data_IF_551142935072
#
_entry.id   IF_551142935072
#
_cell.length_a   1.000
_cell.length_b   1.000
_cell.length_c   1.000
_cell.angle_alpha   90.00
_cell.angle_beta   90.00
_cell.angle_gamma   90.00
#
_symmetry.space_group_name_H-M   'P 1'
#
loop_
_entity.id
_entity.type
_entity.pdbx_description
1 polymer ?
#
# COMPACT_ATOMS: atom_id res chain seq x y z
N UNK A 1 54.07 -26.17 -13.80
CA UNK A 1 54.90 -26.56 -12.07
C UNK A 1 54.13 -26.08 -11.03
N UNK A 2 53.41 -27.14 -10.52
CA UNK A 2 53.23 -28.11 -9.78
C UNK A 2 53.23 -27.41 -8.15
N UNK A 3 52.27 -27.26 -7.43
CA UNK A 3 52.16 -28.10 -6.24
C UNK A 3 52.86 -27.71 -5.33
N UNK A 4 52.57 -27.95 -3.71
CA UNK A 4 51.46 -28.69 -3.01
C UNK A 4 50.86 -28.05 -1.67
N UNK A 5 49.85 -27.88 -1.10
CA UNK A 5 48.68 -28.79 -0.41
C UNK A 5 50.06 -29.35 1.19
N UNK A 6 49.76 -29.09 2.16
CA UNK A 6 48.71 -29.24 3.15
C UNK A 6 48.73 -29.38 4.18
N UNK A 7 47.57 -28.41 5.00
CA UNK A 7 46.37 -29.31 6.32
C UNK A 7 46.77 -29.27 7.75
N UNK A 8 46.45 -28.90 8.62
CA UNK A 8 45.70 -29.77 9.35
C UNK A 8 45.23 -29.12 10.31
N UNK A 9 43.36 -28.84 11.42
CA UNK A 9 43.44 -29.55 12.65
C UNK A 9 41.87 -29.17 12.29
N UNK A 10 40.92 -30.29 12.80
CA UNK A 10 39.19 -30.29 12.84
C UNK A 10 38.83 -30.29 14.33
N UNK A 11 38.11 -29.65 14.70
CA UNK A 11 37.04 -29.92 16.06
C UNK A 11 35.92 -30.60 15.60
N UNK A 12 35.77 -31.81 15.64
CA UNK A 12 34.63 -32.49 15.36
C UNK A 12 33.38 -32.22 17.10
N UNK A 13 32.04 -31.90 16.55
CA UNK A 13 31.03 -32.30 17.65
C UNK A 13 30.04 -32.81 16.80
N UNK A 14 29.87 -34.21 16.29
CA UNK A 14 28.72 -35.02 16.54
C UNK A 14 28.13 -35.03 17.64
N UNK A 15 26.31 -34.25 16.93
CA UNK A 15 25.07 -35.01 17.67
C UNK A 15 24.29 -35.13 16.50
N UNK A 16 24.12 -36.58 17.02
CA UNK A 16 23.18 -37.09 16.38
C UNK A 16 21.16 -36.81 17.14
N UNK A 17 20.56 -36.26 15.75
CA UNK A 17 19.48 -36.35 16.09
C UNK A 17 18.09 -36.66 15.45
N UNK A 18 18.04 -37.72 16.03
CA UNK A 18 17.09 -38.78 15.12
C UNK A 18 15.80 -38.60 14.50
N UNK A 19 15.44 -39.11 13.34
CA UNK A 19 14.08 -38.77 12.83
C UNK A 19 12.92 -38.95 13.84
N UNK A 20 11.65 -37.85 13.48
CA UNK A 20 10.67 -38.05 13.94
C UNK A 20 9.63 -37.25 12.94
N UNK A 21 9.24 -38.57 12.59
CA UNK A 21 8.15 -38.39 11.32
C UNK A 21 6.66 -38.42 12.35
N UNK A 22 6.12 -36.90 11.35
CA UNK A 22 4.90 -36.88 11.90
C UNK A 22 4.07 -36.26 10.83
N UNK A 23 3.54 -37.29 10.07
CA UNK A 23 2.69 -37.18 8.86
C UNK A 23 1.46 -36.66 9.74
N UNK A 24 1.03 -35.57 8.56
CA UNK A 24 -0.34 -35.44 8.51
C UNK A 24 -0.99 -35.37 7.13
N UNK A 25 -1.39 -36.15 6.52
CA UNK A 25 -2.17 -36.54 5.28
C UNK A 25 -3.07 -35.70 5.24
N UNK A 26 -3.52 -35.07 3.90
CA UNK A 26 -4.75 -33.96 3.62
C UNK A 26 -5.01 -35.29 3.01
N UNK A 27 -5.75 -36.06 3.79
CA UNK A 27 -7.08 -36.47 3.63
C UNK A 27 -8.00 -35.33 2.63
N UNK A 28 -8.48 -36.14 1.13
CA UNK A 28 -9.89 -35.66 0.64
C UNK A 28 -11.07 -35.81 1.01
N UNK A 29 -11.72 -35.34 1.84
CA UNK A 29 -13.34 -35.79 2.04
C UNK A 29 -14.13 -35.33 1.36
N UNK A 30 -14.51 -36.50 0.45
CA UNK A 30 -15.47 -35.64 -0.73
C UNK A 30 -16.98 -36.01 0.52
N UNK A 31 -17.77 -34.67 0.48
CA UNK A 31 -19.12 -34.67 0.85
C UNK A 31 -20.25 -34.89 0.10
N UNK A 32 -20.77 -35.80 0.02
CA UNK A 32 -22.03 -36.42 -0.38
C UNK A 32 -22.75 -35.72 -0.64
N UNK A 33 -24.53 -35.53 -1.28
CA UNK A 33 -25.63 -34.40 -1.16
C UNK A 33 -26.36 -35.53 -0.28
N UNK A 34 -27.63 -35.68 0.17
CA UNK A 34 -28.37 -35.59 0.78
C UNK A 34 -29.53 -34.67 0.86
N UNK A 35 -30.83 -34.57 0.12
CA UNK A 35 -32.33 -33.68 0.30
C UNK A 35 -32.69 -34.01 1.18
N UNK A 36 -33.36 -33.23 2.37
CA UNK A 36 -34.81 -33.42 2.95
C UNK A 36 -35.18 -32.13 2.88
N UNK A 37 -36.96 -31.98 2.22
CA UNK A 37 -37.32 -31.05 2.13
C UNK A 37 -38.32 -30.38 3.52
N UNK A 38 -38.72 -28.74 3.56
CA UNK A 38 -40.23 -28.83 4.14
C UNK A 38 -40.03 -27.87 5.62
N UNK A 39 -40.68 -27.51 6.21
CA UNK A 39 -42.15 -26.51 5.68
C UNK A 39 -41.91 -25.12 6.56
N UNK A 40 -42.40 -23.99 6.31
CA UNK A 40 -43.19 -22.73 7.44
C UNK A 40 -42.90 -21.49 7.06
N UNK A 41 -43.72 -21.17 6.37
CA UNK A 41 -44.14 -19.54 6.34
C UNK A 41 -45.00 -19.00 7.57
N UNK A 42 -44.92 -17.88 7.98
CA UNK A 42 -46.27 -16.85 7.60
C UNK A 42 -46.04 -15.87 7.01
N UNK A 43 -46.77 -15.64 5.79
CA UNK A 43 -47.19 -14.22 5.41
C UNK A 43 -47.77 -13.12 6.15
N UNK A 44 -48.04 -11.72 5.72
CA UNK A 44 -48.07 -11.02 5.42
C UNK A 44 -48.02 -9.65 6.57
N UNK A 45 -47.88 -8.05 5.75
CA UNK A 45 -48.49 -7.42 4.94
C UNK A 45 -47.77 -6.28 4.19
N UNK A 46 -47.87 -5.91 2.96
CA UNK A 46 -48.17 -4.48 2.58
C UNK A 46 -48.61 -3.88 2.83
N UNK A 47 -48.76 -2.60 3.32
CA UNK A 47 -49.19 -1.18 2.91
C UNK A 47 -48.13 -0.05 2.42
N UNK A 48 -48.46 0.96 1.57
CA UNK A 48 -47.86 1.52 0.91
C UNK A 48 -47.80 3.02 1.30
N UNK A 49 -47.12 4.00 0.90
CA UNK A 49 -46.41 5.44 0.64
C UNK A 49 -46.49 6.37 1.85
N UNK A 50 -45.57 7.34 2.01
CA UNK A 50 -45.46 8.28 1.58
C UNK A 50 -44.15 8.98 1.79
N UNK A 51 -43.21 9.62 0.64
CA UNK A 51 -42.19 10.87 0.57
C UNK A 51 -41.53 10.53 2.27
N UNK A 52 -39.43 10.63 2.12
CA UNK A 52 -39.43 11.66 2.12
C UNK A 52 -38.09 11.30 1.56
N UNK A 53 -37.08 12.70 1.80
CA UNK A 53 -36.11 13.02 1.22
C UNK A 53 -35.00 12.10 1.50
N UNK A 54 -34.59 11.83 0.28
CA UNK A 54 -33.04 10.79 0.40
C UNK A 54 -32.06 11.57 0.83
N UNK A 55 -31.81 11.88 2.08
CA UNK A 55 -30.78 12.45 3.13
C UNK A 55 -29.89 10.81 2.94
N UNK A 56 -29.13 11.13 2.23
CA UNK A 56 -27.94 10.00 1.55
C UNK A 56 -27.31 10.39 3.25
N UNK A 57 -27.26 9.87 4.20
CA UNK A 57 -26.39 9.22 5.35
C UNK A 57 -25.52 8.35 4.73
N UNK A 58 -24.57 8.85 3.76
CA UNK A 58 -23.15 8.55 3.99
C UNK A 58 -22.64 8.36 5.74
N UNK A 59 -22.70 7.20 5.67
CA UNK A 59 -22.07 6.54 7.09
C UNK A 59 -20.58 6.55 6.86
N UNK A 60 -19.95 8.23 7.17
CA UNK A 60 -18.84 8.79 7.48
C UNK A 60 -18.44 7.98 8.30
N UNK A 61 -17.52 6.34 8.05
CA UNK A 61 -16.99 5.53 9.01
C UNK A 61 -16.12 7.05 9.90
N UNK A 62 -16.25 7.33 10.82
CA UNK A 62 -15.90 8.53 11.57
C UNK A 62 -14.68 7.16 12.20
N UNK A 63 -13.58 7.30 11.90
CA UNK A 63 -12.30 7.30 12.33
C UNK A 63 -12.24 7.47 14.02
N UNK A 64 -12.53 6.41 14.75
CA UNK A 64 -12.23 6.74 16.04
C UNK A 64 -10.87 6.61 16.22
N UNK A 65 -10.32 7.80 16.69
CA UNK A 65 -9.27 8.09 17.65
C UNK A 65 -8.54 7.03 18.20
N UNK A 66 -8.11 5.89 17.76
CA UNK A 66 -7.26 4.75 18.74
C UNK A 66 -5.74 5.32 18.89
N UNK A 67 -5.60 5.64 19.95
CA UNK A 67 -4.01 5.42 20.45
C UNK A 67 -3.16 4.09 20.67
N UNK A 68 -2.46 3.77 19.83
CA UNK A 68 -1.38 3.12 20.08
C UNK A 68 -0.43 2.93 20.57
N UNK A 69 -0.32 2.59 21.68
CA UNK A 69 1.07 2.99 22.15
C UNK A 69 2.05 1.44 22.56
N UNK A 70 3.10 1.34 22.42
CA UNK A 70 4.67 0.31 22.47
C UNK A 70 4.69 0.55 23.58
N UNK A 71 5.36 0.01 24.43
CA UNK A 71 5.45 -0.47 25.70
C UNK A 71 6.75 -1.18 25.54
N UNK A 72 8.07 -0.93 24.97
CA UNK A 72 9.61 -1.61 25.38
C UNK A 72 9.78 -1.97 26.72
N UNK A 73 10.40 -3.20 27.19
CA UNK A 73 10.62 -3.50 28.75
C UNK A 73 12.15 -3.57 28.37
N UNK A 74 13.36 -3.45 29.66
CA UNK A 74 14.28 -3.68 30.09
C UNK A 74 14.67 -4.95 29.42
N UNK A 75 15.39 -5.69 29.02
CA UNK A 75 16.01 -6.89 28.91
C UNK A 75 16.82 -6.95 29.63
N UNK A 76 16.07 -7.48 30.94
CA UNK A 76 16.61 -8.49 32.22
C UNK A 76 16.53 -10.09 31.51
N UNK A 77 17.45 -10.79 31.68
CA UNK A 77 17.75 -12.24 31.21
C UNK A 77 17.39 -13.04 31.01
N UNK A 78 16.15 -12.82 31.64
CA UNK A 78 14.82 -13.98 31.94
C UNK A 78 13.81 -13.48 30.80
N UNK A 79 13.75 -14.53 29.65
CA UNK A 79 12.67 -14.54 28.92
C UNK A 79 11.85 -15.21 29.26
N UNK A 80 11.07 -14.31 30.67
CA UNK A 80 9.94 -14.87 30.99
C UNK A 80 8.97 -14.39 30.41
N UNK A 81 8.11 -15.35 29.49
CA UNK A 81 6.89 -14.70 28.71
C UNK A 81 5.68 -14.47 29.92
N UNK A 82 5.33 -13.33 29.31
CA UNK A 82 4.34 -12.51 30.21
C UNK A 82 3.29 -13.18 30.69
N UNK A 83 2.82 -13.47 31.23
CA UNK A 83 0.95 -14.00 31.04
C UNK A 83 0.13 -13.42 31.01
N UNK A 84 -0.82 -13.53 30.30
CA UNK A 84 -2.12 -12.80 29.56
C UNK A 84 -2.79 -12.35 30.59
N UNK A 85 -3.03 -13.15 31.47
CA UNK A 85 -4.08 -12.61 32.65
C UNK A 85 -3.62 -12.07 33.54
N UNK A 86 -1.99 -12.37 33.73
CA UNK A 86 -1.25 -10.85 34.84
C UNK A 86 -1.27 -9.74 34.26
N UNK A 87 -0.81 -9.55 33.10
CA UNK A 87 -1.00 -8.33 32.26
C UNK A 87 -2.46 -7.55 32.11
N UNK A 88 -3.49 -8.69 31.68
CA UNK A 88 -4.50 -7.80 31.54
C UNK A 88 -5.24 -7.25 33.08
N UNK A 89 -4.94 -8.13 34.33
CA UNK A 89 -5.09 -7.70 35.94
C UNK A 89 -4.58 -6.21 35.92
N UNK A 90 -3.12 -6.25 35.73
CA UNK A 90 -2.80 -4.51 35.94
C UNK A 90 -2.62 -4.20 35.00
N UNK A 91 -3.12 -3.87 33.82
CA UNK A 91 -3.80 -3.02 33.12
C UNK A 91 -4.90 -2.78 33.87
N UNK A 92 -5.73 -3.75 34.11
CA UNK A 92 -7.11 -3.04 34.10
C UNK A 92 -6.70 -2.33 35.86
N UNK A 93 -6.29 -2.64 36.24
CA UNK A 93 -5.85 -1.79 37.77
C UNK A 93 -5.19 -0.67 37.59
N UNK A 94 -4.59 -0.36 36.76
CA UNK A 94 -3.63 0.91 36.13
C UNK A 94 -4.39 1.69 35.21
N UNK A 95 -5.00 1.32 33.91
CA UNK A 95 -5.08 2.08 32.69
C UNK A 95 -7.21 2.22 33.27
N UNK A 96 -8.06 0.95 33.15
CA UNK A 96 -9.46 0.69 33.37
C UNK A 96 -9.46 0.27 32.02
N UNK A 97 -10.64 -0.18 31.21
CA UNK A 97 -10.93 -1.33 30.51
C UNK A 97 -10.33 -0.29 29.04
N UNK A 98 -9.70 -1.36 28.51
CA UNK A 98 -8.41 -1.10 26.74
C UNK A 98 -9.19 -1.94 25.95
N UNK A 99 -9.26 -1.13 24.84
CA UNK A 99 -9.63 -2.02 23.73
C UNK A 99 -8.62 -3.26 23.22
N UNK A 100 -7.69 -3.23 23.68
CA UNK A 100 -6.83 -4.46 23.45
C UNK A 100 -5.39 -4.10 23.62
N UNK A 101 -4.93 -5.72 23.97
CA UNK A 101 -3.22 -5.36 24.34
C UNK A 101 -2.62 -6.35 23.68
N UNK A 102 -1.62 -6.31 23.30
CA UNK A 102 -0.98 -7.79 22.13
C UNK A 102 0.61 -7.50 22.79
N UNK A 103 1.16 -8.88 22.91
CA UNK A 103 2.70 -9.38 23.01
C UNK A 103 2.96 -9.25 21.60
N UNK A 104 4.05 -8.16 21.02
CA UNK A 104 5.10 -8.88 20.11
C UNK A 104 6.09 -9.47 20.30
N UNK A 105 6.86 -9.45 18.90
CA UNK A 105 7.60 -10.60 18.45
C UNK A 105 8.74 -10.43 19.38
N UNK A 106 8.78 -9.24 20.09
CA UNK A 106 10.13 -8.91 20.63
C UNK A 106 10.18 -8.74 22.02
N UNK A 107 8.82 -9.29 22.80
CA UNK A 107 8.47 -9.11 24.06
C UNK A 107 7.52 -8.15 24.23
N UNK A 108 7.79 -6.99 23.44
CA UNK A 108 6.97 -5.80 23.79
C UNK A 108 5.85 -5.87 23.51
N UNK A 109 4.90 -4.80 24.53
CA UNK A 109 4.24 -5.05 24.50
C UNK A 109 2.77 -4.07 23.69
N UNK A 110 2.08 -3.64 22.95
CA UNK A 110 1.35 -3.05 22.22
C UNK A 110 -0.17 -2.79 22.59
N UNK A 111 -0.50 -1.69 22.97
CA UNK A 111 -1.81 -1.51 24.11
C UNK A 111 -2.28 -0.43 22.70
N UNK A 112 -4.04 -0.59 22.74
CA UNK A 112 -4.69 0.17 22.03
C UNK A 112 -5.81 1.01 22.93
N UNK A 113 -5.99 1.90 23.09
CA UNK A 113 -6.92 2.94 24.24
C UNK A 113 -7.92 3.66 22.77
N UNK A 114 -8.85 4.34 23.42
CA UNK A 114 -10.04 5.74 22.81
C UNK A 114 -9.49 6.55 23.56
N UNK A 115 -9.14 6.76 24.88
CA UNK A 115 -9.66 7.86 25.69
C UNK A 115 -7.91 8.42 25.70
N UNK A 116 -7.54 9.94 25.55
CA UNK A 116 -6.42 10.54 26.22
C UNK A 116 -6.14 10.30 27.17
N UNK A 117 -7.29 10.46 28.43
CA UNK A 117 -6.89 10.00 29.82
C UNK A 117 -6.22 8.86 29.60
N UNK A 118 -6.56 7.68 29.46
CA UNK A 118 -6.26 6.81 29.53
C UNK A 118 -4.46 6.54 28.87
N UNK A 119 -4.24 7.27 27.55
CA UNK A 119 -2.92 7.15 27.03
C UNK A 119 -2.08 8.00 28.13
N UNK A 120 -2.46 9.29 28.83
CA UNK A 120 -1.46 10.09 29.18
C UNK A 120 -1.21 9.33 30.86
N UNK A 121 -2.21 8.31 31.38
CA UNK A 121 -1.86 7.18 32.37
C UNK A 121 -0.80 5.81 31.78
N UNK A 122 -0.55 6.07 30.87
CA UNK A 122 0.16 4.53 29.85
C UNK A 122 1.35 5.39 30.40
N UNK A 123 1.27 6.51 29.36
CA UNK A 123 2.76 7.42 29.56
C UNK A 123 3.52 7.29 30.74
N UNK A 124 2.52 7.68 32.13
CA UNK A 124 3.09 7.57 33.75
C UNK A 124 3.60 6.25 34.14
N UNK A 125 3.05 5.21 33.67
CA UNK A 125 3.59 3.73 34.07
C UNK A 125 4.83 3.21 33.98
N UNK A 126 5.92 3.19 34.63
CA UNK A 126 7.36 2.77 34.67
C UNK A 126 7.26 1.23 34.94
N UNK A 127 6.49 1.16 35.82
CA UNK A 127 6.71 -0.82 35.84
C UNK A 127 5.18 -1.57 35.51
N UNK A 128 5.24 -2.94 34.70
CA UNK A 128 4.56 -3.80 34.32
C UNK A 128 4.94 -4.99 35.00
N UNK A 129 4.16 -6.38 35.51
CA UNK A 129 4.45 -7.14 35.89
C UNK A 129 5.68 -7.61 36.49
N UNK A 130 6.28 -6.82 37.55
CA UNK A 130 7.72 -6.68 37.55
C UNK A 130 8.66 -6.07 36.25
N UNK A 131 8.26 -6.19 35.32
CA UNK A 131 9.34 -5.51 34.35
C UNK A 131 9.44 -3.66 34.34
N UNK A 132 10.57 -3.19 34.11
CA UNK A 132 10.69 -1.94 33.98
C UNK A 132 10.29 -1.67 32.70
N UNK A 133 9.98 -0.69 32.30
CA UNK A 133 9.47 -0.21 30.85
C UNK A 133 10.94 1.03 30.58
N UNK A 134 11.64 0.39 29.45
CA UNK A 134 12.64 1.13 28.94
C UNK A 134 12.03 2.71 28.19
N UNK A 135 11.23 2.04 27.15
CA UNK A 135 10.70 2.92 26.51
C UNK A 135 9.05 2.71 26.22
N UNK A 136 8.57 4.12 25.93
CA UNK A 136 7.17 4.17 25.68
C UNK A 136 7.08 5.02 24.35
N UNK A 137 6.47 4.29 23.12
CA UNK A 137 6.46 4.73 21.90
C UNK A 137 4.95 5.10 21.51
N UNK A 138 4.46 6.32 21.15
CA UNK A 138 3.27 6.13 20.74
C UNK A 138 3.50 6.21 19.19
N UNK A 139 2.33 5.40 18.10
CA UNK A 139 2.71 5.38 17.11
C UNK A 139 1.90 6.41 16.51
N UNK A 140 2.43 7.09 15.74
CA UNK A 140 1.84 8.49 14.73
C UNK A 140 2.30 9.44 15.76
N UNK A 141 2.88 9.93 16.71
CA UNK A 141 2.97 11.55 17.01
C UNK A 141 4.66 11.84 17.35
N UNK A 142 5.31 10.94 16.76
CA UNK A 142 7.05 11.23 16.19
C UNK A 142 7.28 11.24 15.02
N UNK A 143 6.51 11.42 14.23
CA UNK A 143 6.96 11.54 12.80
C UNK A 143 8.27 12.42 12.66
N UNK A 144 9.36 11.92 12.51
CA UNK A 144 10.31 12.44 11.34
C UNK A 144 10.61 12.14 10.28
N UNK A 145 10.21 13.55 9.33
CA UNK A 145 10.59 14.00 8.03
C UNK A 145 11.37 13.72 7.79
N UNK A 146 12.18 12.99 6.27
CA UNK A 146 13.18 13.50 6.27
C UNK A 146 13.40 14.05 4.70
N UNK A 147 14.31 14.95 4.55
CA UNK A 147 14.43 15.64 3.08
C UNK A 147 15.67 15.89 2.44
N UNK A 148 15.83 16.22 1.64
CA UNK A 148 17.03 16.16 0.98
C UNK A 148 17.40 17.57 0.36
N UNK A 149 18.42 18.58 0.83
CA UNK A 149 19.14 19.77 0.11
C UNK A 149 19.98 18.99 -0.73
N UNK A 150 19.86 20.05 -1.77
CA UNK A 150 21.47 19.83 -3.33
C UNK A 150 22.26 21.40 -3.45
N UNK A 151 23.42 21.12 -3.07
CA UNK A 151 24.14 22.42 -3.76
C UNK A 151 25.00 23.17 -2.17
N UNK A 152 25.32 21.61 -1.45
CA UNK A 152 26.30 21.97 -0.35
C UNK A 152 27.65 21.19 -0.90
N UNK A 153 28.58 22.09 -0.47
CA UNK A 153 30.01 21.63 -1.28
C UNK A 153 30.51 20.17 -0.50
N UNK A 154 31.27 19.44 -0.89
CA UNK A 154 31.81 18.35 0.18
C UNK A 154 32.25 18.68 1.00
N UNK A 155 33.93 19.68 0.62
CA UNK A 155 34.38 20.02 1.94
C UNK A 155 33.47 20.93 3.53
N UNK A 156 32.44 20.98 3.08
CA UNK A 156 31.33 21.49 4.55
C UNK A 156 31.24 20.76 5.63
N UNK A 157 31.35 21.26 7.24
CA UNK A 157 31.25 20.97 7.61
C UNK A 157 29.52 20.25 8.34
N UNK A 158 29.18 19.05 8.23
CA UNK A 158 27.62 19.00 8.86
C UNK A 158 27.69 19.04 9.98
N UNK A 159 28.22 19.14 11.18
CA UNK A 159 28.20 19.69 12.19
C UNK A 159 27.70 21.35 12.29
N UNK A 160 28.41 22.39 11.35
CA UNK A 160 28.42 23.56 11.46
C UNK A 160 27.12 23.66 10.46
N UNK A 161 27.02 23.28 9.86
CA UNK A 161 25.80 23.03 8.67
C UNK A 161 24.46 23.09 10.13
N UNK A 162 24.71 21.87 10.69
CA UNK A 162 23.42 21.88 11.47
C UNK A 162 23.01 23.12 12.42
N UNK A 163 24.06 23.58 13.08
CA UNK A 163 24.17 24.58 13.94
C UNK A 163 23.59 25.48 13.11
N UNK A 164 23.58 26.30 11.64
CA UNK A 164 23.34 27.56 11.54
C UNK A 164 21.97 27.27 10.39
N UNK A 165 21.27 26.23 10.62
CA UNK A 165 20.08 26.20 10.15
C UNK A 165 18.93 27.20 10.98
N UNK A 166 18.30 28.00 10.40
CA UNK A 166 17.10 28.60 10.93
C UNK A 166 15.58 28.23 11.17
N UNK A 167 15.01 28.21 11.90
CA UNK A 167 13.77 28.31 12.18
C UNK A 167 12.87 26.35 12.03
N UNK A 168 14.23 25.94 12.60
CA UNK A 168 13.57 24.20 11.83
C UNK A 168 14.76 23.70 12.91
N UNK A 169 13.92 22.99 14.02
CA UNK A 169 15.32 21.74 14.78
C UNK A 169 15.31 20.47 13.51
N UNK A 170 16.85 20.51 13.51
CA UNK A 170 17.29 19.33 12.70
C UNK A 170 17.90 18.08 14.03
N UNK A 171 17.46 17.32 13.74
CA UNK A 171 17.61 15.68 14.40
C UNK A 171 19.23 15.25 13.81
N UNK A 172 19.34 14.76 12.86
CA UNK A 172 20.31 14.77 11.99
C UNK A 172 20.36 15.18 10.87
N UNK A 173 22.27 15.32 10.52
CA UNK A 173 22.51 15.55 9.00
C UNK A 173 23.34 13.93 8.75
N UNK A 174 23.50 14.25 6.90
CA UNK A 174 23.94 12.91 6.90
C UNK A 174 24.36 13.17 5.07
N UNK A 175 25.61 13.26 4.79
CA UNK A 175 25.93 13.19 3.51
C UNK A 175 25.44 11.62 2.13
N UNK A 176 24.82 12.85 1.24
CA UNK A 176 24.41 11.09 0.51
C UNK A 176 25.71 10.74 0.01
N UNK A 177 25.91 10.08 -0.79
CA UNK A 177 26.60 9.19 -1.35
C UNK A 177 26.30 8.76 -3.09
N UNK A 178 27.16 9.43 -4.28
CA UNK A 178 27.00 8.79 -5.69
C UNK A 178 28.01 7.38 -5.62
N UNK A 179 27.41 6.75 -6.75
CA UNK A 179 28.42 6.36 -7.57
C UNK A 179 28.68 6.80 -8.79
N UNK A 180 30.47 6.57 -9.13
CA UNK A 180 31.06 7.11 -9.62
C UNK A 180 32.09 6.51 -10.60
N UNK A 181 31.97 5.26 -11.12
CA UNK A 181 33.30 4.80 -11.91
C UNK A 181 33.46 3.25 -10.74
N UNK A 182 31.99 3.33 -10.02
CA UNK A 182 32.03 1.92 -9.50
C UNK A 182 32.55 2.19 -7.73
N UNK A 183 32.85 3.73 -7.30
CA UNK A 183 33.16 3.81 -6.21
C UNK A 183 32.00 4.78 -5.45
N UNK A 184 31.97 4.30 -4.70
CA UNK A 184 30.93 5.62 -3.52
C UNK A 184 31.44 6.94 -3.05
N UNK A 185 31.75 8.24 -3.73
CA UNK A 185 31.59 9.32 -3.55
C UNK A 185 31.32 10.45 -2.80
N UNK A 186 31.61 11.17 -1.83
CA UNK A 186 30.56 12.35 -1.68
C UNK A 186 29.75 12.96 -2.56
N UNK A 187 28.32 13.15 -2.51
CA UNK A 187 27.79 14.00 -3.32
C UNK A 187 27.39 15.47 -2.77
N UNK A 188 27.06 16.20 -3.26
CA UNK A 188 26.79 17.90 -2.74
C UNK A 188 25.41 17.86 -2.24
N UNK A 189 24.78 16.73 -2.23
CA UNK A 189 23.26 16.48 -1.38
C UNK A 189 23.24 15.95 0.27
N UNK A 190 22.93 16.67 0.90
CA UNK A 190 22.67 16.47 2.31
C UNK A 190 21.26 15.98 2.51
N UNK A 191 21.43 14.38 3.59
CA UNK A 191 19.63 14.10 3.91
C UNK A 191 19.18 14.92 5.50
N UNK A 192 18.75 15.43 5.82
CA UNK A 192 18.33 16.19 6.90
C UNK A 192 17.06 15.10 7.31
N UNK A 193 16.85 14.76 8.53
CA UNK A 193 15.79 14.37 9.68
C UNK A 193 15.19 15.28 10.74
N UNK A 194 14.24 15.95 10.13
CA UNK A 194 12.98 17.14 11.27
C UNK A 194 12.01 16.00 11.96
N UNK A 195 12.41 16.79 13.30
CA UNK A 195 11.17 16.88 14.42
C UNK A 195 10.56 17.28 14.22
N UNK A 196 9.58 16.78 12.93
CA UNK A 196 8.17 18.08 12.12
C UNK A 196 7.51 17.04 11.65
N UNK A 197 5.88 17.11 11.63
CA UNK A 197 5.50 16.08 10.77
C UNK A 197 5.08 16.38 9.37
N UNK A 198 5.43 17.70 8.98
CA UNK A 198 5.56 18.08 7.83
C UNK A 198 6.66 18.30 7.69
N UNK A 199 6.87 18.05 6.13
CA UNK A 199 8.08 18.66 5.94
C UNK A 199 8.27 19.68 4.95
N UNK A 200 9.20 21.05 5.42
CA UNK A 200 9.24 22.24 5.11
C UNK A 200 9.65 22.39 3.85
N UNK A 201 9.26 23.12 3.10
CA UNK A 201 9.45 23.17 1.50
C UNK A 201 10.82 23.90 0.59
N UNK A 202 11.39 24.76 1.88
CA UNK A 202 12.71 25.41 2.08
C UNK A 202 12.94 25.68 3.81
N UNK A 203 14.55 25.41 3.76
CA UNK A 203 15.35 25.38 4.33
C UNK A 203 16.38 27.38 4.51
N UNK A 204 16.43 27.75 5.18
CA UNK A 204 17.58 28.45 5.32
C UNK A 204 18.56 28.01 6.13
N UNK A 205 19.60 28.36 5.78
CA UNK A 205 20.66 27.55 6.11
C UNK A 205 22.02 29.13 5.81
N UNK A 206 22.56 29.87 7.14
CA UNK A 206 23.10 31.49 6.87
C UNK A 206 21.88 32.20 6.32
N UNK A 207 22.28 33.04 5.12
CA UNK A 207 21.46 34.18 4.61
C UNK A 207 21.25 33.25 3.03
N UNK A 208 21.30 31.95 3.02
CA UNK A 208 21.26 31.29 1.73
C UNK A 208 19.43 30.31 1.93
N UNK A 209 18.89 30.21 0.83
CA UNK A 209 17.58 29.27 0.95
C UNK A 209 17.92 28.18 -0.22
N UNK A 210 17.81 27.06 0.56
CA UNK A 210 18.16 25.84 0.17
C UNK A 210 16.41 24.95 -0.62
N UNK A 211 16.18 24.55 -1.68
CA UNK A 211 14.42 23.63 -1.36
C UNK A 211 15.07 22.36 -1.44
N UNK A 212 14.10 22.38 -0.15
CA UNK A 212 13.96 20.29 0.26
C UNK A 212 13.00 19.69 -0.29
N UNK A 213 13.66 18.72 -0.70
CA UNK A 213 13.31 17.14 -1.79
C UNK A 213 12.49 16.45 -0.17
N UNK A 214 11.44 15.64 -0.49
CA UNK A 214 10.82 14.45 0.67
C UNK A 214 12.34 13.41 -0.13
N UNK A 215 13.01 12.77 1.03
CA UNK A 215 13.80 11.69 0.52
C UNK A 215 12.66 10.32 0.81
N UNK A 216 12.81 9.83 -0.34
CA UNK A 216 11.92 8.22 -0.77
C UNK A 216 13.29 7.43 -0.74
N UNK A 217 12.84 6.35 0.27
CA UNK A 217 14.20 5.51 0.26
C UNK A 217 13.81 4.42 -0.84
N UNK A 218 14.85 3.60 -1.19
CA UNK A 218 14.11 2.51 -1.88
C UNK A 218 13.39 1.77 -1.33
N UNK A 219 12.29 0.85 -2.22
CA UNK A 219 11.50 -0.05 -1.80
C UNK A 219 11.71 -0.93 -0.39
N UNK A 220 11.55 -1.56 0.60
CA UNK A 220 12.13 -2.23 0.99
C UNK A 220 11.70 -3.97 0.39
N UNK A 221 12.66 -4.65 0.12
CA UNK A 221 12.87 -5.82 -0.35
C UNK A 221 13.26 -6.48 0.86
N UNK A 222 12.71 -7.71 1.15
CA UNK A 222 12.87 -8.97 2.35
C UNK A 222 14.02 -9.77 1.12
N UNK A 223 15.35 -9.74 1.91
CA UNK A 223 16.45 -10.87 1.41
C UNK A 223 16.01 -12.02 1.54
N UNK A 224 15.44 -12.51 2.08
CA UNK A 224 15.14 -13.72 2.13
C UNK A 224 14.00 -14.33 0.90
N UNK A 225 12.98 -13.67 0.96
CA UNK A 225 12.38 -14.14 -0.11
C UNK A 225 11.67 -13.38 -1.29
N UNK A 226 12.34 -12.74 -1.05
CA UNK A 226 12.72 -11.46 -2.52
C UNK A 226 11.37 -10.52 -2.43
N UNK A 227 10.44 -10.17 -1.79
CA UNK A 227 8.89 -9.96 -1.94
C UNK A 227 9.04 -8.69 -1.40
N UNK A 228 8.41 -7.74 -1.73
CA UNK A 228 8.28 -6.44 -0.90
C UNK A 228 7.88 -5.70 0.33
N UNK A 229 8.45 -5.33 1.08
CA UNK A 229 6.65 -4.59 2.82
C UNK A 229 7.49 -4.83 3.31
N UNK A 230 8.51 -6.22 3.62
CA UNK A 230 8.78 -6.57 4.85
C UNK A 230 10.17 -7.27 5.17
N UNK A 231 10.95 -6.76 6.56
CA UNK A 231 12.50 -7.58 6.45
C UNK A 231 12.64 -9.01 6.22
N UNK A 232 14.01 -9.30 6.43
CA UNK A 232 13.90 -10.99 6.18
C UNK A 232 14.05 -11.24 8.02
N UNK A 233 13.82 -10.68 8.94
CA UNK A 233 14.06 -11.17 10.17
C UNK A 233 12.12 -11.53 10.29
N UNK A 234 11.44 -10.88 10.25
CA UNK A 234 9.69 -11.28 10.07
C UNK A 234 8.83 -12.18 9.37
N UNK A 235 10.07 -12.81 8.20
CA UNK A 235 9.96 -13.16 6.83
C UNK A 235 9.49 -15.45 7.65
N UNK A 236 8.10 -14.63 6.49
CA UNK A 236 7.68 -16.09 6.96
C UNK A 236 7.68 -17.08 5.52
N UNK A 237 8.36 -16.64 4.31
CA UNK A 237 8.67 -16.92 3.66
C UNK A 237 9.83 -18.39 3.06
N UNK A 238 10.13 -18.74 2.22
CA UNK A 238 11.06 -19.61 1.57
C UNK A 238 12.25 -18.33 1.42
N UNK A 239 13.12 -19.13 1.45
CA UNK A 239 14.71 -18.78 0.68
C UNK A 239 14.41 -18.26 -0.76
N UNK A 240 14.66 -17.35 -1.36
CA UNK A 240 15.00 -16.94 -2.71
C UNK A 240 16.25 -16.45 -3.60
N UNK A 241 16.53 -16.86 -4.26
CA UNK A 241 17.59 -16.06 -4.97
C UNK A 241 17.41 -14.75 -6.03
N UNK A 242 17.74 -13.61 -5.88
CA UNK A 242 17.22 -12.46 -6.69
C UNK A 242 17.66 -12.21 -8.13
N UNK A 243 18.70 -13.53 -8.62
CA UNK A 243 18.89 -13.64 -10.14
C UNK A 243 17.87 -14.65 -10.36
N UNK A 244 17.76 -15.49 -10.14
CA UNK A 244 16.93 -17.02 -11.10
C UNK A 244 15.45 -17.41 -10.60
N UNK A 245 15.40 -16.67 -9.03
CA UNK A 245 14.34 -16.81 -8.07
C UNK A 245 13.91 -18.41 -7.41
N UNK A 246 15.04 -19.19 -7.88
CA UNK A 246 15.38 -20.63 -7.29
C UNK A 246 15.11 -20.18 -5.72
N UNK A 247 15.32 -21.65 -5.26
CA UNK A 247 15.23 -21.69 -3.63
C UNK A 247 16.78 -21.87 -2.83
N UNK A 248 17.53 -21.18 -3.22
CA UNK A 248 18.98 -20.73 -2.65
C UNK A 248 19.15 -19.02 -2.70
N UNK A 249 20.48 -19.21 -1.56
CA UNK A 249 21.19 -18.01 -1.74
C UNK A 249 21.71 -17.58 -2.97
N UNK A 250 22.50 -16.26 -2.83
CA UNK A 250 22.80 -15.57 -4.15
C UNK A 250 23.89 -16.66 -4.73
N UNK A 251 24.98 -15.99 -3.25
CA UNK A 251 26.07 -17.04 -3.47
C UNK A 251 26.35 -18.46 -3.88
N UNK A 252 25.21 -19.26 -3.54
CA UNK A 252 24.75 -20.66 -4.36
C UNK A 252 24.23 -20.64 -5.50
N UNK A 253 24.18 -19.60 -6.32
CA UNK A 253 23.48 -19.30 -7.72
C UNK A 253 24.44 -20.11 -8.71
N UNK A 254 24.23 -20.86 -9.70
CA UNK A 254 24.95 -20.78 -10.72
C UNK A 254 25.23 -19.86 -12.04
N UNK A 255 26.23 -19.98 -12.49
CA UNK A 255 26.72 -18.95 -13.02
C UNK A 255 26.09 -18.08 -14.23
N UNK A 256 25.04 -19.36 -14.75
CA UNK A 256 24.74 -19.44 -16.35
C UNK A 256 23.35 -19.61 -16.20
N UNK A 257 22.26 -19.87 -15.20
CA UNK A 257 20.94 -19.75 -15.42
C UNK A 257 20.70 -18.48 -15.76
N UNK A 258 19.41 -18.56 -16.39
CA UNK A 258 18.84 -17.53 -17.18
C UNK A 258 17.89 -16.72 -16.12
N UNK A 259 18.15 -15.64 -16.31
CA UNK A 259 17.82 -14.55 -14.99
C UNK A 259 15.96 -14.58 -15.19
N UNK A 260 15.51 -14.46 -13.95
CA UNK A 260 14.12 -14.92 -13.56
C UNK A 260 13.60 -14.24 -12.04
N UNK A 261 12.78 -13.23 -12.72
CA UNK A 261 11.97 -12.29 -11.53
C UNK A 261 11.08 -13.74 -10.46
N UNK A 262 11.25 -13.87 -9.32
CA UNK A 262 10.60 -14.33 -8.29
C UNK A 262 9.05 -13.45 -8.33
N UNK A 263 9.27 -11.85 -8.39
CA UNK A 263 8.08 -11.53 -8.64
C UNK A 263 6.70 -11.53 -9.31
N UNK A 264 7.39 -11.29 -10.45
CA UNK A 264 6.76 -11.24 -11.78
C UNK A 264 6.75 -12.03 -12.37
N UNK A 265 7.49 -13.14 -12.39
CA UNK A 265 8.08 -13.93 -13.78
C UNK A 265 8.76 -13.70 -14.78
N UNK A 266 8.85 -12.56 -15.08
CA UNK A 266 9.86 -11.63 -16.05
C UNK A 266 11.03 -12.44 -16.27
N UNK A 267 12.22 -11.91 -17.36
CA UNK A 267 13.19 -12.26 -17.80
C UNK A 267 13.92 -11.48 -17.13
N UNK A 268 14.26 -11.15 -16.08
CA UNK A 268 15.34 -9.91 -15.42
C UNK A 268 15.16 -10.26 -14.03
N UNK A 269 16.44 -9.51 -13.57
CA UNK A 269 16.83 -9.38 -11.96
C UNK A 269 15.58 -9.12 -11.02
N UNK A 270 15.49 -9.70 -9.60
CA UNK A 270 14.79 -8.95 -8.74
C UNK A 270 14.69 -6.87 -8.82
N UNK A 271 16.42 -6.83 -8.78
CA UNK A 271 16.39 -6.00 -8.45
C UNK A 271 16.54 -4.74 -10.29
N UNK A 272 15.75 -5.51 -11.28
CA UNK A 272 15.97 -4.60 -12.43
C UNK A 272 14.34 -3.13 -11.78
N UNK A 273 14.83 -2.35 -12.26
CA UNK A 273 13.96 -1.15 -12.17
C UNK A 273 13.02 -0.89 -13.07
N UNK A 274 12.99 -1.99 -14.07
CA UNK A 274 11.65 -2.08 -15.35
C UNK A 274 10.37 -2.53 -14.68
N UNK A 275 10.68 -3.39 -13.83
CA UNK A 275 9.87 -4.42 -13.23
C UNK A 275 8.81 -4.20 -12.43
N UNK A 276 7.07 -4.36 -13.02
CA UNK A 276 5.75 -3.95 -12.30
C UNK A 276 5.71 -4.10 -10.91
N UNK A 277 6.17 -4.93 -11.04
CA UNK A 277 5.78 -5.16 -9.21
C UNK A 277 7.36 -4.52 -8.16
N UNK A 278 8.06 -3.88 -8.95
CA UNK A 278 8.79 -2.91 -8.05
C UNK A 278 8.38 -1.43 -8.16
N UNK A 279 8.26 -1.09 -9.13
CA UNK A 279 7.56 0.28 -9.61
C UNK A 279 5.97 0.43 -8.29
N UNK A 280 5.46 -0.19 -8.61
CA UNK A 280 4.38 -0.36 -7.79
C UNK A 280 4.21 -0.53 -6.40
N UNK A 281 5.80 -1.29 -6.21
CA UNK A 281 6.10 -0.93 -4.42
C UNK A 281 7.22 0.18 -4.13
N UNK A 282 7.65 1.40 -5.58
CA UNK A 282 8.07 2.06 -5.28
C UNK A 282 7.18 3.29 -5.29
N UNK A 283 6.61 3.15 -6.18
CA UNK A 283 5.15 4.10 -5.99
C UNK A 283 4.34 3.57 -4.53
N UNK A 284 4.58 2.74 -3.62
CA UNK A 284 3.62 2.81 -2.57
C UNK A 284 4.86 3.16 -1.09
N UNK A 285 5.72 3.26 -1.61
CA UNK A 285 6.75 3.90 -0.71
C UNK A 285 7.12 5.58 -0.84
N UNK A 286 6.82 5.84 -1.72
CA UNK A 286 6.78 7.24 -2.32
C UNK A 286 5.43 7.83 -1.40
N UNK A 287 4.11 7.46 -1.44
CA UNK A 287 2.95 7.50 -1.20
C UNK A 287 2.98 7.68 0.39
N UNK A 288 3.61 6.32 1.01
CA UNK A 288 4.06 6.26 2.73
C UNK A 288 4.67 7.72 2.81
N UNK A 289 5.98 7.79 2.27
CA UNK A 289 6.96 8.94 2.78
C UNK A 289 6.55 10.24 2.51
N UNK A 290 5.91 10.91 1.03
CA UNK A 290 5.19 12.47 1.05
C UNK A 290 3.95 12.11 2.02
N UNK A 291 3.17 11.29 2.21
CA UNK A 291 1.90 11.46 3.40
C UNK A 291 2.19 11.26 4.97
N UNK A 292 3.53 10.59 4.97
CA UNK A 292 3.93 10.25 6.39
C UNK A 292 2.86 9.38 7.18
N UNK A 293 2.16 8.76 6.44
CA UNK A 293 1.28 7.40 6.57
C UNK A 293 2.20 6.10 6.73
N UNK A 294 1.41 4.97 7.48
CA UNK A 294 1.99 3.80 7.32
C UNK A 294 2.15 2.96 5.94
N UNK A 295 2.60 2.21 5.90
CA UNK A 295 2.66 1.02 4.61
C UNK A 295 1.61 0.37 4.39
N UNK A 296 1.28 0.19 5.28
CA UNK A 296 -0.66 -0.28 4.84
C UNK A 296 -1.69 0.40 4.72
N UNK A 297 -1.33 1.63 5.20
CA UNK A 297 -2.33 2.88 4.47
C UNK A 297 -1.68 2.79 3.39
N UNK A 298 -0.42 3.56 3.13
CA UNK A 298 -0.26 3.56 1.59
C UNK A 298 -0.54 2.68 0.45
N UNK A 299 -0.48 1.49 0.98
CA UNK A 299 -1.37 -0.18 -0.05
C UNK A 299 -2.68 0.28 -0.10
N UNK A 300 -3.35 0.55 0.74
CA UNK A 300 -4.74 0.85 0.23
C UNK A 300 -5.07 2.31 -0.75
N UNK A 301 -4.12 3.55 0.09
CA UNK A 301 -4.53 4.42 -1.18
C UNK A 301 -3.91 4.46 -2.72
N UNK A 302 -2.90 3.70 -3.25
CA UNK A 302 -2.80 3.14 -4.82
C UNK A 302 -3.53 2.30 -4.92
N UNK A 303 -3.91 1.18 -4.34
CA UNK A 303 -5.23 0.57 -4.76
C UNK A 303 -6.27 1.09 -5.08
N UNK A 304 -6.78 2.16 -4.15
CA UNK A 304 -8.12 3.02 -3.96
C UNK A 304 -8.28 3.89 -5.95
N UNK A 305 -6.72 4.17 -5.80
CA UNK A 305 -6.42 5.32 -7.02
C UNK A 305 -6.15 4.69 -8.41
N UNK A 306 -6.09 3.11 -8.28
CA UNK A 306 -6.14 2.08 -9.14
C UNK A 306 -7.33 2.08 -10.16
N UNK A 307 -8.46 1.98 -8.89
CA UNK A 307 -9.97 1.36 -9.04
C UNK A 307 -11.04 2.56 -9.22
N UNK A 308 -10.74 3.95 -8.93
CA UNK A 308 -10.95 4.91 -9.62
C UNK A 308 -10.63 5.55 -10.72
N UNK A 309 -9.07 5.26 -11.53
CA UNK A 309 -8.85 5.22 -12.62
C UNK A 309 -9.26 4.32 -14.06
N UNK A 310 -9.21 3.72 -13.00
CA UNK A 310 -9.94 2.26 -14.38
C UNK A 310 -11.75 2.36 -14.21
N UNK A 311 -12.26 2.91 -13.58
CA UNK A 311 -13.49 3.00 -13.37
C UNK A 311 -14.03 4.84 -14.42
N UNK A 312 -12.79 5.15 -14.16
CA UNK A 312 -13.17 6.74 -15.26
C UNK A 312 -12.67 6.39 -16.54
N UNK A 313 -11.87 5.53 -16.83
CA UNK A 313 -11.40 5.05 -17.90
C UNK A 313 -12.69 4.55 -18.82
N UNK A 314 -13.24 3.56 -17.82
CA UNK A 314 -14.42 2.65 -18.36
C UNK A 314 -15.87 3.58 -18.56
N UNK A 315 -16.21 4.26 -17.73
CA UNK A 315 -17.01 5.91 -18.04
C UNK A 315 -16.75 6.80 -19.59
N UNK A 316 -15.23 6.93 -19.51
CA UNK A 316 -15.76 7.56 -20.85
C UNK A 316 -15.11 6.76 -21.81
N UNK A 317 -15.09 5.18 -21.78
CA UNK A 317 -15.61 4.32 -23.13
C UNK A 317 -16.79 4.43 -23.24
N UNK A 318 -17.69 3.99 -22.57
CA UNK A 318 -19.31 4.25 -22.36
C UNK A 318 -19.84 5.89 -22.86
N UNK A 319 -19.08 6.63 -22.30
CA UNK A 319 -19.94 8.12 -22.66
C UNK A 319 -19.20 8.26 -24.95
N UNK A 320 -18.05 7.86 -24.46
CA UNK A 320 -17.71 8.08 -26.23
C UNK A 320 -18.52 6.98 -27.16
N UNK A 321 -19.05 5.89 -26.89
CA UNK A 321 -19.74 4.58 -27.41
C UNK A 321 -21.32 5.52 -27.41
N UNK A 322 -21.99 5.94 -26.66
CA UNK A 322 -23.11 6.52 -26.27
C UNK A 322 -23.59 7.79 -27.58
N UNK A 323 -22.49 8.66 -27.30
CA UNK A 323 -22.38 10.03 -28.44
C UNK A 323 -22.14 9.65 -30.22
N UNK A 324 -21.84 8.31 -30.17
CA UNK A 324 -21.69 7.42 -31.79
C UNK A 324 -22.84 7.27 -32.25
N UNK A 325 -23.90 6.27 -30.94
CA UNK A 325 -24.78 5.84 -31.11
C UNK A 325 -26.33 7.25 -31.55
N UNK A 326 -25.94 8.34 -30.72
CA UNK A 326 -26.50 9.35 -31.23
C UNK A 326 -26.51 9.70 -32.08
N UNK A 327 -25.01 10.25 -32.73
CA UNK A 327 -24.87 10.23 -34.27
C UNK A 327 -25.33 10.17 -35.41
N UNK A 328 -25.40 8.30 -35.27
CA UNK A 328 -25.48 7.32 -36.02
C UNK A 328 -26.60 7.48 -36.17
N UNK A 329 -27.60 7.71 -34.77
CA UNK A 329 -29.65 7.72 -34.81
C UNK A 329 -29.80 9.09 -35.91
N UNK A 330 -29.27 9.88 -35.50
CA UNK A 330 -29.67 11.54 -36.41
C UNK A 330 -29.13 11.45 -37.72
N UNK A 331 -28.31 10.72 -37.96
CA UNK A 331 -28.40 10.48 -39.28
C UNK A 331 -28.86 9.92 -40.37
N UNK A 332 -29.09 8.50 -39.10
CA UNK A 332 -30.59 7.98 -40.27
C UNK A 332 -31.94 9.24 -40.38
N UNK A 333 -32.28 9.72 -39.09
CA UNK A 333 -33.74 10.21 -39.64
C UNK A 333 -33.31 11.33 -40.29
N UNK A 334 -32.20 11.97 -40.82
CA UNK A 334 -32.30 13.12 -41.95
C UNK A 334 -32.22 12.24 -43.19
N UNK A 335 -32.23 10.62 -43.44
CA UNK A 335 -31.69 10.42 -44.26
C UNK A 335 -32.88 9.90 -44.91
N UNK A 336 -33.68 9.73 -43.98
CA UNK A 336 -35.13 9.56 -44.09
C UNK A 336 -36.13 10.06 -44.66
N UNK A 337 -35.78 11.64 -43.80
CA UNK A 337 -36.47 13.21 -44.38
C UNK A 337 -36.11 13.66 -46.13
N UNK A 338 -34.74 13.30 -46.36
CA UNK A 338 -34.51 13.68 -47.32
C UNK A 338 -35.14 12.56 -48.62
N UNK A 339 -35.65 11.33 -48.63
CA UNK A 339 -35.95 10.76 -49.30
C UNK A 339 -37.62 10.98 -48.98
N UNK A 340 -37.94 10.99 -48.04
CA UNK A 340 -39.35 12.14 -47.95
C UNK A 340 -39.32 12.72 -48.47
N UNK A 341 -39.11 14.11 -48.39
CA UNK A 341 -38.84 15.57 -49.31
C UNK A 341 -38.63 14.66 -50.87
N UNK A 342 -37.89 14.02 -51.29
CA UNK A 342 -37.67 13.87 -52.49
C UNK A 342 -38.81 12.99 -52.97
N UNK A 343 -39.65 12.58 -52.35
CA UNK A 343 -40.77 11.26 -52.72
C UNK A 343 -41.96 12.41 -52.66
N UNK A 344 -42.12 13.27 -52.19
CA UNK A 344 -42.82 14.50 -52.49
C UNK A 344 -43.09 15.53 -52.97
N UNK A 345 -42.18 15.50 -53.65
CA UNK A 345 -41.16 16.52 -54.42
C UNK A 345 -42.04 15.67 -56.19
N UNK A 346 -41.76 14.66 -56.26
CA UNK A 346 -41.69 14.25 -57.57
C UNK A 346 -43.13 13.43 -58.14
N UNK A 347 -43.70 13.16 -56.84
CA UNK A 347 -44.98 12.76 -56.92
C UNK A 347 -46.00 13.95 -56.99
N UNK A 348 -45.76 14.99 -56.49
CA UNK A 348 -47.00 16.29 -56.61
C UNK A 348 -46.45 17.17 -57.47
N UNK A 349 -45.68 17.01 -58.40
CA UNK A 349 -45.01 17.63 -59.95
C UNK A 349 -46.36 17.43 -61.21
N UNK A 350 -46.76 16.39 -60.47
CA UNK A 350 -48.04 15.51 -61.76
C UNK A 350 -49.04 16.09 -61.59
N UNK A 351 -49.60 16.67 -60.36
CA UNK A 351 -50.72 16.82 -59.38
C UNK A 351 -50.89 18.23 -59.64
N UNK A 352 -52.57 18.68 -60.32
CA UNK A 352 -52.95 19.78 -60.11
C UNK A 352 -53.87 20.36 -59.08
N UNK A 353 -54.77 19.39 -58.68
CA UNK A 353 -55.41 19.53 -57.49
C UNK A 353 -54.79 19.52 -56.43
N UNK A 354 -55.10 20.35 -55.12
CA UNK A 354 -54.54 20.47 -53.95
C UNK A 354 -54.87 19.72 -52.84
N UNK A 355 -56.31 19.00 -52.85
CA UNK A 355 -56.42 17.52 -52.40
C UNK A 355 -55.85 16.71 -52.44
N UNK A 356 -55.35 15.96 -53.45
CA UNK A 356 -54.75 14.74 -54.21
C UNK A 356 -53.23 15.45 -53.71
N UNK A 357 -52.39 16.49 -53.78
CA UNK A 357 -51.21 16.81 -53.11
C UNK A 357 -51.07 16.43 -51.73
N UNK A 358 -52.26 16.66 -50.99
CA UNK A 358 -52.07 16.24 -49.25
C UNK A 358 -52.27 14.72 -49.19
N UNK A 359 -52.72 14.35 -50.02
CA UNK A 359 -52.81 12.59 -50.28
C UNK A 359 -51.32 12.07 -50.17
N UNK A 360 -51.34 12.85 -51.08
CA UNK A 360 -49.64 12.27 -51.67
C UNK A 360 -48.52 12.33 -50.23
N UNK A 361 -48.87 13.42 -49.49
CA UNK A 361 -47.76 13.74 -48.60
C UNK A 361 -47.59 13.07 -47.81
N UNK A 362 -49.44 12.87 -46.97
CA UNK A 362 -49.71 11.61 -45.99
C UNK A 362 -48.82 10.21 -46.34
N UNK A 363 -49.55 9.48 -47.22
CA UNK A 363 -48.49 8.68 -48.25
C UNK A 363 -46.91 8.22 -48.05
N UNK A 364 -46.63 9.51 -48.21
CA UNK A 364 -45.26 10.26 -48.21
C UNK A 364 -44.73 9.69 -46.68
N UNK A 365 -45.77 10.36 -45.60
CA UNK A 365 -45.21 9.62 -44.15
C UNK A 365 -45.64 9.16 -43.30
N UNK A 366 -45.87 8.26 -44.37
CA UNK A 366 -46.70 6.77 -43.99
C UNK A 366 -45.40 6.01 -44.21
N UNK A 367 -44.67 6.51 -45.48
CA UNK A 367 -43.87 5.80 -45.63
C UNK A 367 -42.23 5.57 -45.89
N UNK A 368 -41.81 6.48 -45.29
CA UNK A 368 -40.38 6.79 -44.69
C UNK A 368 -40.50 7.71 -43.21
#
# INVERSE_FOLDING_TARGET
MATQIDDDEEIDSSNEWSQVVNGRGRGRGKMLREDKNMVGNPKRSLEEISSDEGSEIGCKRMVKEEFKIILKFKNEEENIQLSPIAVSRELKKKIGDIQFAKTLRDGSLLIIVKSEEQKNKILQIDNICKKSVREKKIIGENKITKGVITGIPINEDLEKLKRNVYDTEILKVTRLLRNVDGERVPSMSVLLEFKKDKLPDRIKIGFLSFPVRPYVPPPLRCFKCQRYGHVAEVCRGQQRCPKCGGNHKYEECVGNVQEKCCNCGGQHRVTFGGCEVRKKAAEIQQVKTVNNISYAEALKTVQGQKERTETGKVQQVLTSNKKQMEQEKTEVTVEKIMLFMAYVINCTDQVKHKTEKIKIIVKGAEKF
#
